data_IF_827660218436
#
_entry.id   IF_827660218436
#
_cell.length_a   1.000
_cell.length_b   1.000
_cell.length_c   1.000
_cell.angle_alpha   90.00
_cell.angle_beta   90.00
_cell.angle_gamma   90.00
#
_symmetry.space_group_name_H-M   'P 1'
#
loop_
_entity.id
_entity.type
_entity.pdbx_description
1 polymer ?
#
# COMPACT_ATOMS: atom_id res chain seq x y z
N UNK A 1 -7.09 -3.40 -10.03
CA UNK A 1 -7.83 -2.75 -9.35
C UNK A 1 -7.93 -1.33 -9.68
N UNK A 2 -7.25 -0.67 -9.60
CA UNK A 2 -7.58 1.11 -10.19
C UNK A 2 -8.46 1.23 -11.25
N UNK A 3 -8.50 1.14 -12.21
CA UNK A 3 -9.09 0.77 -13.26
C UNK A 3 -10.83 0.92 -13.10
N UNK A 4 -10.81 -0.03 -11.89
CA UNK A 4 -12.36 -0.19 -11.61
C UNK A 4 -12.74 0.66 -10.68
N UNK A 5 -11.95 1.05 -9.58
CA UNK A 5 -12.17 1.81 -8.58
C UNK A 5 -12.07 3.21 -8.95
N UNK A 6 -11.15 3.75 -9.58
CA UNK A 6 -10.98 5.56 -9.49
C UNK A 6 -12.01 6.20 -9.57
N UNK A 7 -13.44 5.99 -10.04
CA UNK A 7 -14.82 6.82 -9.64
C UNK A 7 -14.60 6.67 -7.99
N UNK A 8 -14.42 6.23 -7.14
CA UNK A 8 -14.02 6.51 -5.54
C UNK A 8 -13.36 7.13 -5.38
N UNK A 9 -12.23 8.00 -6.12
CA UNK A 9 -11.05 8.81 -5.57
C UNK A 9 -11.60 10.05 -4.79
N UNK A 10 -11.42 10.45 -4.08
CA UNK A 10 -11.45 12.04 -3.14
C UNK A 10 -11.36 12.49 -4.03
N UNK A 11 -10.31 13.35 -5.33
CA UNK A 11 -10.34 13.96 -5.61
C UNK A 11 -9.88 13.31 -7.06
N UNK A 12 -10.26 13.94 -8.29
CA UNK A 12 -9.97 14.07 -9.86
C UNK A 12 -9.04 13.53 -10.37
N UNK A 13 -8.39 12.20 -10.92
CA UNK A 13 -6.98 11.70 -10.86
C UNK A 13 -6.57 11.56 -12.56
N UNK A 14 -5.35 11.41 -12.79
CA UNK A 14 -5.06 11.04 -13.71
C UNK A 14 -4.68 9.49 -13.93
N UNK A 15 -6.17 8.92 -14.31
CA UNK A 15 -5.84 7.15 -14.39
C UNK A 15 -4.83 6.73 -14.80
N UNK A 16 -4.04 7.16 -16.21
CA UNK A 16 -3.22 6.42 -16.68
C UNK A 16 -1.63 6.83 -15.75
N UNK A 17 -2.19 8.06 -15.26
CA UNK A 17 -0.73 8.12 -14.06
C UNK A 17 -0.33 6.89 -13.07
N UNK A 18 -1.66 6.73 -12.51
CA UNK A 18 -1.83 6.06 -10.99
C UNK A 18 -1.66 4.46 -11.57
N UNK A 19 -1.82 4.24 -13.10
CA UNK A 19 -1.71 2.57 -13.64
C UNK A 19 -0.38 2.48 -13.65
N UNK A 20 0.40 3.55 -14.29
CA UNK A 20 1.86 3.70 -14.39
C UNK A 20 2.77 3.42 -13.11
N UNK A 21 1.99 4.22 -11.70
CA UNK A 21 2.89 4.41 -10.84
C UNK A 21 2.43 2.82 -10.02
N UNK A 22 1.41 2.19 -10.27
CA UNK A 22 1.21 1.01 -9.64
C UNK A 22 2.12 -0.08 -10.37
N UNK A 23 2.17 0.14 -11.68
CA UNK A 23 3.25 -1.09 -11.97
C UNK A 23 4.03 -1.13 -11.91
N UNK A 24 5.27 0.24 -11.63
CA UNK A 24 6.66 0.46 -11.43
C UNK A 24 7.09 0.62 -9.32
N UNK A 25 5.99 0.69 -8.95
CA UNK A 25 6.21 1.42 -7.54
C UNK A 25 7.29 0.29 -6.84
N UNK A 26 7.16 -1.29 -6.74
CA UNK A 26 8.03 -2.40 -6.10
C UNK A 26 8.92 -2.76 -6.96
N UNK A 27 9.43 -2.20 -8.18
CA UNK A 27 10.72 -2.52 -9.05
C UNK A 27 11.31 -2.11 -8.32
N UNK A 28 11.45 -1.68 -7.54
CA UNK A 28 13.08 -1.23 -6.41
C UNK A 28 13.34 -2.32 -5.49
N UNK A 29 12.01 -3.48 -5.07
CA UNK A 29 12.22 -4.64 -4.39
C UNK A 29 13.03 -5.66 -4.99
N UNK A 30 13.05 -5.77 -6.49
CA UNK A 30 14.61 -6.59 -6.86
C UNK A 30 15.45 -6.16 -6.64
N UNK A 31 16.17 -5.12 -5.97
CA UNK A 31 17.70 -4.64 -5.13
C UNK A 31 17.57 -4.81 -3.79
N UNK A 32 16.28 -4.19 -3.46
CA UNK A 32 16.17 -3.82 -2.26
C UNK A 32 15.70 -4.48 -0.96
N UNK A 33 14.46 -5.67 -1.67
CA UNK A 33 14.34 -6.92 -0.76
C UNK A 33 12.87 -5.58 -0.87
N UNK A 34 11.90 -6.83 -0.74
CA UNK A 34 10.52 -6.49 0.25
C UNK A 34 10.67 -6.42 1.89
N UNK A 35 10.13 -5.42 2.41
CA UNK A 35 9.76 -5.17 3.94
C UNK A 35 8.32 -5.60 4.35
N UNK A 36 8.34 -6.76 5.01
CA UNK A 36 6.97 -6.85 5.53
C UNK A 36 6.35 -5.71 6.02
N UNK A 37 5.07 -5.47 5.72
CA UNK A 37 4.17 -4.04 6.50
C UNK A 37 4.35 -4.04 7.90
N UNK A 38 4.26 -5.53 8.83
CA UNK A 38 4.22 -5.59 9.81
C UNK A 38 5.23 -5.66 10.88
N UNK A 39 6.34 -5.76 10.29
CA UNK A 39 8.00 -6.19 10.37
C UNK A 39 8.12 -4.83 11.19
N UNK A 40 8.21 -5.14 12.65
CA UNK A 40 9.05 -3.76 13.45
C UNK A 40 10.75 -3.78 13.64
N UNK A 41 11.24 -4.86 13.22
CA UNK A 41 12.56 -4.74 13.17
C UNK A 41 13.36 -3.91 12.26
N UNK A 42 12.82 -4.03 11.08
CA UNK A 42 13.70 -3.33 10.12
C UNK A 42 12.61 -1.66 10.33
N UNK A 43 13.63 -0.71 9.78
CA UNK A 43 14.16 0.96 9.99
C UNK A 43 13.43 1.05 8.69
N UNK A 44 11.88 1.17 8.13
CA UNK A 44 11.17 1.64 7.60
C UNK A 44 11.83 3.18 6.67
N UNK A 45 12.96 2.92 6.87
CA UNK A 45 13.71 4.64 6.29
C UNK A 45 14.62 4.09 5.24
N UNK A 46 14.00 2.57 4.31
CA UNK A 46 15.18 2.09 3.08
C UNK A 46 15.11 3.03 2.17
N UNK A 47 14.87 3.88 2.16
CA UNK A 47 14.80 5.49 1.12
C UNK A 47 16.04 5.23 0.50
N UNK A 48 17.39 4.77 0.99
CA UNK A 48 18.68 5.55 0.44
C UNK A 48 18.92 4.23 -0.48
N UNK A 49 18.69 2.74 0.11
CA UNK A 49 18.88 1.48 -0.84
C UNK A 49 17.70 1.35 -1.75
N UNK A 50 16.29 1.96 -1.62
CA UNK A 50 15.03 1.79 -2.86
C UNK A 50 15.39 2.86 -3.74
N UNK A 51 15.76 3.59 -3.25
CA UNK A 51 16.42 5.02 -3.81
C UNK A 51 17.79 4.12 -4.90
N UNK A 52 18.80 3.68 -4.09
CA UNK A 52 19.98 3.12 -5.36
C UNK A 52 19.46 2.17 -6.17
N UNK A 53 18.59 1.70 -5.69
CA UNK A 53 17.61 0.31 -6.69
C UNK A 53 16.97 1.08 -7.72
N UNK A 54 15.77 1.93 -7.88
CA UNK A 54 15.32 3.21 -8.49
C UNK A 54 16.12 3.41 -9.43
N UNK A 55 17.57 4.00 -9.01
CA UNK A 55 18.45 4.97 -10.01
C UNK A 55 19.28 3.85 -11.05
N UNK A 56 19.53 2.51 -10.58
CA UNK A 56 19.98 1.38 -11.33
C UNK A 56 19.04 0.88 -12.22
N UNK A 57 17.67 0.16 -11.82
CA UNK A 57 17.23 -0.14 -12.45
C UNK A 57 16.66 0.57 -13.75
N UNK A 58 16.25 1.85 -12.84
CA UNK A 58 15.42 2.55 -14.31
C UNK A 58 16.38 3.46 -14.85
N UNK A 59 17.62 3.96 -14.12
CA UNK A 59 18.55 3.62 -14.89
C UNK A 59 19.48 2.90 -16.21
N UNK A 60 18.64 2.07 -16.68
CA UNK A 60 18.58 0.62 -17.89
C UNK A 60 17.57 1.38 -18.84
N UNK A 61 16.89 2.26 -18.79
CA UNK A 61 16.81 2.87 -19.74
C UNK A 61 17.18 4.28 -20.39
N UNK A 62 16.55 4.48 -21.48
CA UNK A 62 17.02 5.82 -21.71
C UNK A 62 16.94 7.56 -21.07
N UNK A 63 18.03 8.23 -21.29
CA UNK A 63 17.85 8.91 -19.73
C UNK A 63 16.25 10.00 -19.64
N UNK A 64 15.96 10.42 -20.67
CA UNK A 64 14.30 10.87 -20.40
C UNK A 64 13.28 9.97 -19.79
N UNK A 65 12.99 8.48 -20.28
CA UNK A 65 12.29 7.64 -19.24
C UNK A 65 12.93 7.36 -18.44
N UNK A 66 14.23 7.41 -17.98
CA UNK A 66 14.67 7.02 -16.35
C UNK A 66 14.20 8.11 -15.66
N UNK A 67 14.31 9.16 -16.09
CA UNK A 67 14.07 10.15 -15.11
C UNK A 67 12.22 10.16 -14.95
N UNK A 68 11.61 10.16 -16.00
CA UNK A 68 10.22 9.96 -16.01
C UNK A 68 9.79 8.93 -14.26
N UNK A 69 10.19 7.96 -14.69
CA UNK A 69 10.08 6.60 -14.05
C UNK A 69 10.16 6.76 -12.55
N UNK A 70 11.77 7.13 -12.01
CA UNK A 70 12.10 7.91 -10.92
C UNK A 70 11.32 9.14 -10.70
N UNK A 71 11.03 10.66 -10.78
CA UNK A 71 9.74 10.99 -10.54
C UNK A 71 8.57 10.30 -10.11
N UNK A 72 7.91 9.42 -11.22
CA UNK A 72 6.64 9.05 -10.35
C UNK A 72 6.46 7.62 -9.19
N UNK A 73 8.05 7.31 -9.20
CA UNK A 73 8.32 5.89 -8.05
C UNK A 73 8.45 6.88 -6.74
N UNK A 74 8.94 8.12 -7.00
CA UNK A 74 9.36 9.46 -5.66
C UNK A 74 8.08 9.85 -5.50
N UNK A 75 7.02 10.27 -6.28
CA UNK A 75 5.41 10.97 -6.16
C UNK A 75 5.08 9.59 -5.69
N UNK A 76 4.82 8.45 -5.88
CA UNK A 76 4.56 7.20 -4.88
C UNK A 76 4.96 7.07 -3.85
N UNK A 77 5.97 7.10 -3.47
CA UNK A 77 6.33 7.08 -2.11
C UNK A 77 6.20 8.32 -0.89
N UNK A 78 6.52 9.59 -1.63
CA UNK A 78 5.88 10.72 -0.66
C UNK A 78 4.14 10.82 -0.40
N UNK A 79 3.55 10.40 -1.33
CA UNK A 79 2.00 10.49 -1.02
C UNK A 79 1.49 11.40 -0.76
N UNK A 80 2.16 12.57 -1.44
CA UNK A 80 1.43 14.21 -1.17
C UNK A 80 0.43 14.63 -2.47
N UNK A 81 0.21 13.61 -3.51
CA UNK A 81 -0.29 13.93 -4.63
C UNK A 81 -1.92 13.40 -4.74
N UNK A 82 -2.99 13.73 -5.57
CA UNK A 82 -3.72 12.87 -5.27
C UNK A 82 -3.86 11.60 -6.26
N UNK A 83 -2.99 11.12 -7.35
CA UNK A 83 -2.95 10.42 -8.27
C UNK A 83 -2.03 9.61 -6.77
N UNK A 84 -0.77 9.89 -6.16
CA UNK A 84 -0.28 9.27 -5.29
C UNK A 84 -1.09 8.08 -3.84
N UNK A 85 -2.13 9.33 -3.13
CA UNK A 85 -3.15 9.32 -2.37
C UNK A 85 -3.66 8.12 -3.07
N UNK A 86 -4.02 8.18 -4.00
CA UNK A 86 -5.26 6.80 -4.14
C UNK A 86 -4.16 5.60 -5.09
N UNK A 87 -3.00 5.90 -5.20
CA UNK A 87 -2.05 4.88 -5.62
C UNK A 87 -2.05 3.76 -4.32
N UNK A 88 -1.79 4.63 -3.64
CA UNK A 88 -1.31 4.14 -2.04
C UNK A 88 -2.71 3.45 -1.36
N UNK A 89 -4.10 3.85 -1.72
CA UNK A 89 -5.21 3.51 -1.08
C UNK A 89 -5.11 1.80 -1.42
N UNK A 90 -5.01 1.70 -3.17
CA UNK A 90 -5.34 0.56 -4.07
C UNK A 90 -4.61 -0.24 -3.44
N UNK A 91 -2.76 0.25 -3.07
CA UNK A 91 -1.56 -0.95 -2.64
C UNK A 91 -2.37 -1.38 -1.43
N UNK A 92 -2.95 -0.52 -0.30
CA UNK A 92 -3.38 -0.82 1.11
C UNK A 92 -4.59 -1.60 0.83
N UNK A 93 -5.28 -1.16 -0.17
CA UNK A 93 -6.45 -1.99 0.06
C UNK A 93 -6.67 -3.61 -0.79
N UNK A 94 -5.65 -4.10 -1.16
CA UNK A 94 -5.45 -5.85 -2.22
C UNK A 94 -5.19 -6.09 -0.89
N UNK A 95 -4.22 -6.25 -0.22
CA UNK A 95 -4.36 -7.38 0.89
C UNK A 95 -5.04 -7.29 1.70
N UNK A 96 -5.42 -6.26 2.34
CA UNK A 96 -6.82 -6.29 2.72
C UNK A 96 -7.84 -7.29 2.68
N UNK A 97 -8.52 -7.29 1.16
CA UNK A 97 -9.20 -8.46 0.68
C UNK A 97 -8.62 -9.71 0.69
N UNK A 98 -7.57 -9.94 0.11
CA UNK A 98 -6.54 -10.77 0.19
C UNK A 98 -6.83 -11.77 1.65
N UNK A 99 -6.36 -11.11 2.83
CA UNK A 99 -6.58 -11.18 4.16
C UNK A 99 -7.57 -11.87 4.46
N UNK A 100 -9.04 -11.01 4.22
CA UNK A 100 -10.26 -11.79 4.24
C UNK A 100 -10.66 -12.69 3.49
N UNK A 101 -10.51 -12.60 2.23
CA UNK A 101 -11.27 -13.75 1.36
C UNK A 101 -10.17 -15.40 1.82
N UNK A 102 -8.89 -15.19 2.91
CA UNK A 102 -8.11 -16.38 2.91
C UNK A 102 -8.23 -16.71 4.50
N UNK A 103 -9.62 -16.66 5.18
CA UNK A 103 -10.09 -16.57 6.27
C UNK A 103 -9.00 -15.79 7.82
N UNK A 104 -8.47 -14.96 7.14
CA UNK A 104 -6.82 -14.30 7.86
C UNK A 104 -5.52 -14.55 7.62
N UNK A 105 -5.72 -15.14 6.56
CA UNK A 105 -4.29 -15.51 5.91
C UNK A 105 -2.88 -14.68 6.80
N UNK A 106 -2.13 -13.85 6.49
CA UNK A 106 -1.37 -13.55 7.11
C UNK A 106 -1.70 -12.48 8.49
N UNK A 107 -2.73 -12.30 8.36
CA UNK A 107 -3.17 -11.70 9.97
C UNK A 107 -3.34 -12.71 10.89
N UNK A 108 -3.92 -14.03 10.94
CA UNK A 108 -3.59 -15.10 11.51
C UNK A 108 -1.83 -15.49 11.65
N UNK A 109 -1.60 -15.64 10.43
CA UNK A 109 -0.64 -16.50 10.56
C UNK A 109 0.79 -15.70 11.72
N UNK A 110 0.72 -14.16 11.57
CA UNK A 110 1.58 -13.49 12.49
C UNK A 110 1.23 -13.12 13.54
N UNK A 111 -0.15 -13.24 13.65
CA UNK A 111 -0.92 -12.86 14.83
C UNK A 111 -1.09 -10.99 14.85
N UNK A 112 -1.37 -10.49 13.36
CA UNK A 112 -1.34 -9.13 13.73
C UNK A 112 -3.04 -8.41 14.42
N UNK A 113 -2.83 -7.51 15.35
CA UNK A 113 -3.91 -7.06 16.12
C UNK A 113 -4.69 -6.41 15.24
N UNK A 114 -5.75 -6.38 15.82
CA UNK A 114 -6.53 -5.21 15.20
C UNK A 114 -6.02 -3.76 14.96
N UNK A 115 -5.63 -3.49 15.76
CA UNK A 115 -5.30 -1.92 16.02
C UNK A 115 -4.34 -1.51 15.24
N UNK A 116 -3.00 -2.54 14.61
CA UNK A 116 -2.13 -2.43 13.72
C UNK A 116 -2.92 -2.51 12.16
N UNK A 117 -3.64 -3.00 12.17
CA UNK A 117 -4.41 -3.49 11.01
C UNK A 117 -5.33 -2.14 10.60
N UNK A 118 -5.75 -1.34 11.46
CA UNK A 118 -6.26 -0.49 11.44
C UNK A 118 -5.30 1.21 11.10
N UNK A 119 -4.13 0.60 11.46
CA UNK A 119 -3.72 1.97 12.09
C UNK A 119 -2.08 1.74 10.53
N UNK A 120 -2.22 0.83 10.08
CA UNK A 120 -1.39 0.58 8.48
C UNK A 120 -2.50 0.49 7.29
N UNK A 121 -3.85 0.63 7.68
CA UNK A 121 -4.61 0.77 6.61
C UNK A 121 -5.80 1.88 6.16
N UNK A 122 -5.38 2.84 7.94
CA UNK A 122 -6.30 3.73 7.52
C UNK A 122 -5.40 4.64 6.45
N UNK A 123 -4.62 4.70 6.09
CA UNK A 123 -4.08 5.76 4.69
C UNK A 123 -5.10 5.40 3.18
N UNK A 124 -5.83 3.96 3.48
CA UNK A 124 -6.66 4.13 2.49
C UNK A 124 -8.17 5.68 2.27
N UNK A 125 -7.97 5.76 3.56
CA UNK A 125 -8.61 7.01 3.80
C UNK A 125 -8.17 8.72 3.27
N UNK A 126 -6.47 8.51 2.53
CA UNK A 126 -6.53 9.29 1.96
C UNK A 126 -6.92 9.37 0.44
N UNK A 127 -6.51 8.39 -0.19
CA UNK A 127 -7.32 8.45 -1.34
C UNK A 127 -8.43 7.99 -1.93
N UNK A 128 -9.34 7.52 -0.84
CA UNK A 128 -10.98 7.32 -1.15
C UNK A 128 -11.21 6.81 0.19
N UNK A 129 -12.25 8.07 1.01
CA UNK A 129 -12.95 8.07 2.09
C UNK A 129 -13.99 6.77 2.02
N UNK A 130 -14.62 6.42 0.38
CA UNK A 130 -15.52 5.64 0.06
C UNK A 130 -15.05 4.19 0.42
N UNK A 131 -13.63 3.78 -0.20
CA UNK A 131 -13.15 2.69 0.17
C UNK A 131 -12.90 2.67 1.45
N UNK A 132 -12.06 3.70 2.24
CA UNK A 132 -11.75 3.34 3.80
C UNK A 132 -13.01 2.90 4.66
N UNK A 133 -14.61 3.48 4.32
CA UNK A 133 -15.56 2.82 4.95
C UNK A 133 -15.91 1.36 4.63
N UNK A 134 -15.53 1.64 3.82
CA UNK A 134 -15.74 0.17 3.24
C UNK A 134 -14.83 -1.26 3.69
N UNK A 135 -13.53 -0.87 3.78
CA UNK A 135 -12.17 -1.39 4.15
C UNK A 135 -12.57 -1.85 5.87
N UNK A 136 -13.09 -0.51 6.98
CA UNK A 136 -13.09 -0.22 7.78
C UNK A 136 -14.50 -1.45 8.55
N UNK A 137 -15.56 -0.78 8.07
CA UNK A 137 -16.49 -2.40 7.87
C UNK A 137 -16.22 -4.01 7.77
N UNK A 138 -15.34 -4.16 6.72
CA UNK A 138 -14.81 -5.22 6.41
C UNK A 138 -13.63 -6.12 8.14
N UNK A 139 -12.91 -5.05 8.36
CA UNK A 139 -12.18 -5.00 9.04
C UNK A 139 -12.96 -5.56 10.59
N UNK A 140 -13.59 -4.77 10.86
CA UNK A 140 -14.57 -5.49 12.09
C UNK A 140 -15.45 -5.95 12.09
N UNK A 141 -16.20 -6.36 10.76
CA UNK A 141 -16.71 -7.82 10.54
C UNK A 141 -15.86 -8.89 10.98
N UNK A 142 -14.48 -8.60 10.14
CA UNK A 142 -13.45 -10.08 10.76
C UNK A 142 -13.31 -10.09 11.85
N UNK A 143 -13.48 -8.95 13.04
CA UNK A 143 -13.03 -9.65 14.64
C UNK A 143 -14.02 -10.21 14.91
N UNK A 144 -15.76 -9.95 14.68
CA UNK A 144 -17.21 -10.56 14.99
C UNK A 144 -16.95 -11.85 14.27
N UNK A 145 -16.41 -12.38 13.26
CA UNK A 145 -16.16 -13.26 12.67
C UNK A 145 -14.98 -14.57 13.20
N UNK A 146 -14.40 -14.11 14.29
CA UNK A 146 -13.10 -14.49 14.73
C UNK A 146 -11.66 -14.48 13.72
N UNK A 147 -11.81 -13.94 12.21
CA UNK A 147 -10.40 -13.91 11.68
C UNK A 147 -9.39 -12.99 12.23
N UNK A 148 -9.79 -11.95 12.57
CA UNK A 148 -9.00 -10.85 13.25
C UNK A 148 -9.19 -10.91 14.62
N UNK A 149 -8.06 -10.88 15.44
CA UNK A 149 -8.62 -10.75 17.07
C UNK A 149 -7.83 -9.05 16.99
N UNK A 150 -8.80 -8.56 18.33
CA UNK A 150 -8.24 -7.41 19.46
C UNK A 150 -7.11 -7.62 19.88
N UNK A 151 -6.17 -6.85 20.14
CA UNK A 151 -4.71 -6.86 21.08
C UNK A 151 -5.39 -7.13 22.47
N UNK A 152 -4.73 -8.40 23.32
CA UNK A 152 -5.18 -8.81 24.27
C UNK A 152 -4.57 -7.96 25.32
N UNK A 153 -6.15 -6.98 26.00
CA UNK A 153 -5.90 -6.01 27.11
C UNK A 153 -4.56 -7.01 28.06
N UNK A 154 -3.90 -7.16 28.44
CA UNK A 154 -2.86 -7.66 28.91
C UNK A 154 -3.32 -6.58 30.56
N UNK A 155 -4.31 -7.29 31.48
CA UNK A 155 -4.69 -6.95 32.67
C UNK A 155 -3.37 -7.65 33.59
#
# INVERSE_FOLDING_TARGET
MAVVLSRHSNQKIDLLKVIKMLLIHDLVEIDAGDIFLYDTSVSHTNTEAELSAAKRIFGLLPSEQADELILIWKEFETGETAESEFARAMDRFEPLLQNKSNNGGTWKEFNIPYEKVIEKKSIINEGSQVLWNYAKNLIDNSVEEGILQKGHDTI
#
